data_IF_893510176022
#
_entry.id   IF_893510176022
#
_cell.length_a   1.000
_cell.length_b   1.000
_cell.length_c   1.000
_cell.angle_alpha   90.00
_cell.angle_beta   90.00
_cell.angle_gamma   90.00
#
_symmetry.space_group_name_H-M   'P 1'
#
loop_
_entity.id
_entity.type
_entity.pdbx_description
1 polymer ?
#
# COMPACT_ATOMS: atom_id res chain seq x y z
N UNK A 1 35.33 47.79 -28.81
CA UNK A 1 34.51 47.57 -27.42
C UNK A 1 33.22 47.84 -27.56
N UNK A 2 32.55 46.98 -27.86
CA UNK A 2 30.37 47.32 -28.35
C UNK A 2 30.07 47.68 -27.08
N UNK A 3 29.76 48.97 -27.23
CA UNK A 3 28.77 49.62 -25.79
C UNK A 3 27.48 48.58 -26.11
N UNK A 4 27.44 47.30 -25.32
CA UNK A 4 25.63 47.09 -25.10
C UNK A 4 24.84 48.23 -24.57
N UNK A 5 24.06 48.66 -25.51
CA UNK A 5 22.26 49.21 -25.27
C UNK A 5 21.30 48.64 -24.04
N UNK A 6 21.04 49.35 -23.57
CA UNK A 6 20.00 48.75 -22.10
C UNK A 6 18.64 47.91 -23.19
N UNK A 7 18.60 48.14 -24.38
CA UNK A 7 17.71 47.51 -25.43
C UNK A 7 18.21 45.96 -25.71
N UNK A 8 19.30 45.46 -25.96
CA UNK A 8 20.08 44.34 -26.01
C UNK A 8 19.87 43.76 -24.40
N UNK A 9 20.20 44.22 -23.53
CA UNK A 9 19.99 43.92 -22.07
C UNK A 9 18.61 43.16 -22.01
N UNK A 10 17.65 44.43 -22.24
CA UNK A 10 16.16 43.94 -22.07
C UNK A 10 15.82 42.88 -23.13
N UNK A 11 16.45 42.74 -24.26
CA UNK A 11 15.51 41.75 -25.40
C UNK A 11 16.54 40.22 -24.67
N UNK A 12 17.82 40.39 -23.92
CA UNK A 12 18.37 39.50 -23.73
C UNK A 12 17.48 39.15 -22.33
N UNK A 13 16.89 39.69 -21.07
CA UNK A 13 15.93 39.62 -20.52
C UNK A 13 14.67 38.73 -20.58
N UNK A 14 14.28 39.19 -21.82
CA UNK A 14 12.77 39.09 -22.35
C UNK A 14 13.26 37.44 -22.67
N UNK A 15 14.19 37.14 -23.36
CA UNK A 15 14.07 35.85 -24.10
C UNK A 15 14.73 34.45 -23.01
N UNK A 16 15.12 35.37 -21.79
CA UNK A 16 15.69 34.15 -20.96
C UNK A 16 14.45 33.97 -19.73
N UNK A 17 13.24 35.00 -19.91
CA UNK A 17 12.34 34.88 -19.40
C UNK A 17 11.19 33.95 -20.22
N UNK A 18 11.80 33.78 -21.39
CA UNK A 18 10.49 32.83 -22.25
C UNK A 18 11.48 31.96 -21.79
N UNK A 19 12.47 31.64 -21.88
CA UNK A 19 12.59 29.93 -21.67
C UNK A 19 12.80 29.50 -20.34
N UNK A 20 12.83 30.28 -19.45
CA UNK A 20 12.58 29.92 -17.70
C UNK A 20 10.99 29.82 -18.22
N UNK A 21 10.17 30.45 -18.78
CA UNK A 21 8.58 30.35 -18.58
C UNK A 21 8.43 28.59 -19.55
N UNK A 22 9.34 28.32 -20.38
CA UNK A 22 8.99 26.85 -21.15
C UNK A 22 9.52 25.77 -20.07
N UNK A 23 10.54 25.92 -19.47
CA UNK A 23 11.01 25.13 -19.04
C UNK A 23 9.92 24.77 -17.54
N UNK A 24 9.89 26.18 -17.11
CA UNK A 24 8.58 26.11 -15.65
C UNK A 24 7.07 24.93 -16.39
N UNK A 25 6.79 25.18 -17.84
CA UNK A 25 5.23 24.48 -18.40
C UNK A 25 5.64 22.56 -18.81
N UNK A 26 7.36 23.01 -19.07
CA UNK A 26 7.42 21.62 -19.09
C UNK A 26 7.74 20.70 -18.17
N UNK A 27 7.93 21.31 -16.64
CA UNK A 27 8.29 21.06 -15.96
C UNK A 27 6.49 20.29 -15.06
N UNK A 28 5.62 21.45 -15.06
CA UNK A 28 4.26 21.12 -14.96
C UNK A 28 3.63 20.12 -15.80
N UNK A 29 3.93 20.28 -17.01
CA UNK A 29 3.33 19.11 -17.84
C UNK A 29 4.00 17.38 -17.10
N UNK A 30 5.35 17.64 -17.15
CA UNK A 30 5.79 16.09 -16.52
C UNK A 30 5.11 15.90 -15.24
N UNK A 31 4.67 16.93 -14.10
CA UNK A 31 4.36 16.36 -12.87
C UNK A 31 2.94 16.36 -13.01
N UNK A 32 2.08 17.11 -14.30
CA UNK A 32 0.83 16.54 -14.48
C UNK A 32 0.26 15.21 -15.24
N UNK A 33 1.08 15.16 -16.24
CA UNK A 33 1.03 13.70 -16.53
C UNK A 33 1.20 12.58 -15.95
N UNK A 34 2.80 12.77 -14.62
CA UNK A 34 2.48 11.42 -13.56
C UNK A 34 1.23 11.68 -12.56
N UNK A 35 0.82 12.56 -12.18
CA UNK A 35 -0.11 12.80 -11.63
C UNK A 35 -1.55 11.66 -12.25
N UNK A 36 -1.73 12.11 -13.31
CA UNK A 36 -2.43 11.35 -14.17
C UNK A 36 -2.58 10.24 -14.38
N UNK A 37 -0.85 9.24 -14.82
CA UNK A 37 -0.80 7.93 -14.47
C UNK A 37 -1.20 7.71 -13.61
N UNK A 38 -0.67 8.37 -11.95
CA UNK A 38 -1.08 7.38 -10.87
C UNK A 38 -2.50 7.36 -10.75
N UNK A 39 -3.72 7.99 -11.21
CA UNK A 39 -5.22 8.09 -10.55
C UNK A 39 -5.58 7.19 -11.35
N UNK A 40 -5.09 7.16 -12.97
CA UNK A 40 -5.43 5.97 -13.77
C UNK A 40 -4.92 4.50 -13.16
N UNK A 41 -3.92 4.47 -12.71
CA UNK A 41 -3.31 2.89 -12.24
C UNK A 41 -4.13 2.97 -10.40
N UNK A 42 -4.60 3.74 -9.86
CA UNK A 42 -5.35 3.38 -8.87
C UNK A 42 -6.94 3.44 -9.39
N UNK A 43 -7.35 3.58 -9.81
CA UNK A 43 -8.42 3.67 -10.52
C UNK A 43 -8.85 1.92 -10.95
N UNK A 44 -7.73 1.68 -12.07
CA UNK A 44 -7.45 0.09 -12.00
C UNK A 44 -7.14 -0.65 -10.81
N UNK A 45 -6.66 -0.37 -9.60
CA UNK A 45 -6.99 -1.40 -8.65
C UNK A 45 -8.21 -0.89 -8.26
N UNK A 46 -8.59 0.35 -7.82
CA UNK A 46 -9.92 0.03 -7.35
C UNK A 46 -11.15 -0.87 -8.02
N UNK A 47 -11.25 -1.22 -9.16
CA UNK A 47 -11.89 -1.70 -9.94
C UNK A 47 -11.82 -3.17 -9.17
N UNK A 48 -10.47 -3.31 -9.36
CA UNK A 48 -10.25 -4.79 -9.76
C UNK A 48 -10.41 -5.31 -8.02
N UNK A 49 -9.92 -4.40 -6.84
CA UNK A 49 -10.52 -4.41 -5.50
C UNK A 49 -12.09 -4.84 -5.10
N UNK A 50 -13.03 -3.82 -5.91
CA UNK A 50 -14.13 -3.57 -6.12
C UNK A 50 -14.42 -5.21 -6.72
N UNK A 51 -13.97 -5.66 -7.45
CA UNK A 51 -14.29 -7.03 -8.24
C UNK A 51 -14.43 -8.23 -7.36
N UNK A 52 -12.80 -8.40 -7.15
CA UNK A 52 -12.97 -8.94 -5.67
C UNK A 52 -13.61 -9.06 -4.49
N UNK A 53 -14.04 -8.10 -3.86
CA UNK A 53 -14.88 -7.88 -2.93
C UNK A 53 -16.09 -8.32 -3.23
N UNK A 54 -16.80 -8.29 -4.77
CA UNK A 54 -17.46 -8.14 -4.72
C UNK A 54 -18.33 -10.13 -4.89
N UNK A 55 -16.88 -10.70 -4.77
CA UNK A 55 -17.06 -12.31 -4.90
C UNK A 55 -16.64 -13.07 -3.55
N UNK A 56 -16.82 -11.85 -2.63
CA UNK A 56 -16.96 -12.59 -1.35
C UNK A 56 -18.23 -13.33 -0.89
N UNK A 57 -19.38 -12.97 -1.50
CA UNK A 57 -20.37 -13.50 -0.82
C UNK A 57 -21.02 -12.73 0.39
N UNK A 58 -22.01 -13.23 1.05
CA UNK A 58 -22.98 -12.51 1.62
C UNK A 58 -21.94 -12.09 3.53
N UNK A 59 -21.25 -12.97 3.98
CA UNK A 59 -20.68 -13.17 5.22
C UNK A 59 -18.93 -13.72 5.01
N UNK A 60 -18.05 -13.07 4.13
CA UNK A 60 -16.50 -13.12 4.69
C UNK A 60 -16.10 -13.26 5.86
N UNK A 61 -16.25 -12.44 6.74
CA UNK A 61 -16.23 -12.65 7.51
C UNK A 61 -15.67 -13.59 8.30
N UNK A 62 -16.91 -14.28 8.39
CA UNK A 62 -17.24 -15.97 8.76
C UNK A 62 -16.16 -16.72 8.24
N UNK A 63 -15.99 -16.57 6.92
CA UNK A 63 -15.07 -17.57 5.98
C UNK A 63 -13.42 -17.27 6.17
N UNK A 64 -13.44 -16.12 6.63
CA UNK A 64 -11.93 -15.64 7.26
C UNK A 64 -11.79 -15.42 8.55
N UNK A 65 -12.78 -15.85 9.03
CA UNK A 65 -12.48 -16.15 10.86
C UNK A 65 -12.10 -17.79 10.70
N UNK A 66 -13.18 -18.21 9.67
CA UNK A 66 -12.79 -20.16 9.78
C UNK A 66 -11.35 -20.18 9.25
N UNK A 67 -10.72 -19.91 8.11
CA UNK A 67 -9.64 -19.80 7.59
C UNK A 67 -8.35 -19.62 8.82
N UNK A 68 -8.25 -18.38 9.47
CA UNK A 68 -7.09 -18.17 10.26
C UNK A 68 -7.32 -18.93 11.75
N UNK A 69 -8.26 -19.18 12.29
CA UNK A 69 -8.78 -19.91 13.42
C UNK A 69 -9.03 -21.29 13.40
N UNK A 70 -9.53 -21.93 12.72
CA UNK A 70 -10.25 -22.95 12.33
C UNK A 70 -9.83 -23.91 11.06
N UNK A 71 -8.92 -23.95 10.52
CA UNK A 71 -8.32 -24.38 8.94
C UNK A 71 -9.04 -25.90 9.18
N UNK A 72 -8.73 -26.29 10.16
CA UNK A 72 -9.04 -27.77 9.96
C UNK A 72 -10.59 -28.11 9.70
N UNK A 73 -11.68 -26.81 9.87
CA UNK A 73 -12.77 -26.94 9.43
C UNK A 73 -13.28 -26.13 8.55
N UNK A 74 -12.29 -25.12 7.77
CA UNK A 74 -12.71 -24.30 6.65
C UNK A 74 -12.79 -24.96 5.94
N UNK A 75 -13.85 -25.06 5.10
CA UNK A 75 -14.61 -25.29 3.63
C UNK A 75 -13.57 -24.88 2.33
N UNK A 76 -13.37 -25.29 1.09
CA UNK A 76 -12.94 -24.58 -0.06
C UNK A 76 -13.53 -23.47 -0.44
N UNK A 77 -14.92 -22.88 0.02
CA UNK A 77 -15.62 -21.49 -0.17
C UNK A 77 -14.68 -20.97 0.84
N UNK A 78 -14.45 -21.32 1.97
CA UNK A 78 -13.49 -19.96 3.13
C UNK A 78 -12.17 -19.78 2.69
N UNK A 79 -11.50 -20.72 1.99
CA UNK A 79 -10.76 -20.52 1.33
C UNK A 79 -10.10 -19.43 0.42
N UNK A 80 -11.24 -19.74 -0.74
CA UNK A 80 -12.22 -18.85 -2.03
C UNK A 80 -12.44 -17.59 -1.36
N UNK A 81 -13.06 -17.37 -0.45
CA UNK A 81 -13.35 -15.74 0.43
C UNK A 81 -11.74 -15.30 0.22
N UNK A 82 -10.86 -16.07 1.05
CA UNK A 82 -9.42 -16.25 1.82
C UNK A 82 -8.34 -15.42 0.74
N UNK A 83 -8.62 -16.34 -0.43
CA UNK A 83 -7.46 -16.26 -1.55
C UNK A 83 -8.19 -14.90 -2.09
N UNK A 84 -9.22 -14.01 -2.16
CA UNK A 84 -9.72 -13.17 -2.91
C UNK A 84 -9.25 -12.07 -1.90
N UNK A 85 -9.49 -12.15 -0.90
CA UNK A 85 -9.33 -11.03 0.09
C UNK A 85 -7.43 -10.78 0.02
N UNK A 86 -6.70 -11.62 0.28
CA UNK A 86 -5.47 -11.77 0.15
C UNK A 86 -4.80 -10.76 -1.72
N UNK A 87 -5.13 -10.97 -2.28
CA UNK A 87 -4.89 -10.57 -3.53
C UNK A 87 -5.40 -9.56 -3.65
N UNK A 88 -6.61 -8.42 -3.06
CA UNK A 88 -6.90 -7.59 -2.81
C UNK A 88 -6.21 -6.44 -1.97
N UNK A 89 -5.80 -7.05 -0.92
CA UNK A 89 -4.45 -6.97 0.04
C UNK A 89 -3.63 -6.64 -0.55
N UNK A 90 -3.04 -7.67 -1.13
CA UNK A 90 -1.90 -7.50 -2.22
C UNK A 90 -1.65 -6.67 -3.17
N UNK A 91 -3.00 -6.04 -4.22
CA UNK A 91 -2.48 -5.01 -5.19
C UNK A 91 -2.83 -3.93 -4.26
N UNK A 92 -3.31 -3.85 -3.21
CA UNK A 92 -3.31 -2.43 -2.25
C UNK A 92 -1.97 -1.74 -2.32
N UNK A 93 -1.18 -3.23 -1.65
CA UNK A 93 0.12 -2.85 -1.05
C UNK A 93 0.81 -2.63 -2.59
N UNK A 94 0.81 -2.91 -3.91
CA UNK A 94 1.62 -2.58 -4.89
C UNK A 94 1.20 -1.14 -5.16
N UNK A 95 -0.45 -1.00 -5.14
CA UNK A 95 -0.69 0.41 -5.67
C UNK A 95 0.52 1.50 -3.83
N UNK A 96 0.24 1.09 -2.68
CA UNK A 96 1.04 2.00 -1.94
C UNK A 96 3.02 2.08 -2.29
N UNK A 97 3.54 1.25 -2.67
CA UNK A 97 4.65 0.86 -3.50
C UNK A 97 4.49 2.05 -4.72
N UNK A 98 3.50 1.78 -5.66
CA UNK A 98 3.96 3.00 -6.92
C UNK A 98 3.69 4.40 -6.58
N UNK A 99 2.49 4.37 -5.53
CA UNK A 99 2.29 5.92 -5.22
C UNK A 99 3.57 6.47 -4.04
N UNK A 100 4.05 5.80 -4.05
CA UNK A 100 5.51 5.99 -2.85
C UNK A 100 6.41 6.49 -4.26
N UNK A 101 6.87 5.56 -4.78
CA UNK A 101 7.97 5.82 -6.19
C UNK A 101 7.68 6.94 -6.56
N UNK A 102 6.05 7.54 -7.32
CA UNK A 102 5.63 8.78 -7.41
C UNK A 102 5.96 9.82 -6.83
N UNK A 103 6.80 9.57 -5.81
CA UNK A 103 7.06 10.82 -4.26
C UNK A 103 5.24 11.84 -4.06
N UNK A 104 4.07 10.52 -4.37
CA UNK A 104 2.84 11.11 -4.11
C UNK A 104 2.50 11.09 -2.56
N UNK A 105 3.35 9.72 -1.91
CA UNK A 105 3.02 9.57 -0.46
C UNK A 105 4.43 9.72 0.20
N UNK A 106 4.79 10.61 0.82
CA UNK A 106 6.34 10.88 1.78
C UNK A 106 6.21 11.44 2.62
N UNK A 107 5.48 12.44 3.23
CA UNK A 107 5.28 13.82 4.22
C UNK A 107 4.63 13.33 5.41
N UNK A 108 4.05 11.49 5.39
CA UNK A 108 3.02 11.47 6.55
C UNK A 108 1.82 10.48 6.13
N UNK A 109 1.70 9.86 5.16
CA UNK A 109 0.85 8.95 4.83
C UNK A 109 0.93 7.65 5.02
N UNK A 110 -0.10 6.22 4.57
CA UNK A 110 0.65 5.45 4.63
C UNK A 110 1.80 4.76 4.08
N UNK A 111 2.83 4.63 4.82
CA UNK A 111 4.09 3.85 3.64
C UNK A 111 3.56 2.24 3.30
N UNK A 112 4.66 1.66 2.62
CA UNK A 112 4.45 -0.13 2.16
C UNK A 112 4.43 -0.82 3.99
N UNK A 113 6.10 -0.18 4.54
CA UNK A 113 6.03 -0.43 5.88
C UNK A 113 5.02 -1.07 6.91
N UNK A 114 4.04 0.56 6.83
CA UNK A 114 2.89 1.08 7.70
C UNK A 114 1.79 -0.23 6.93
N UNK A 115 1.52 0.29 5.83
CA UNK A 115 0.36 -1.12 5.14
C UNK A 115 0.70 -2.82 5.71
N UNK A 116 2.41 -2.99 6.06
CA UNK A 116 2.26 -4.46 6.38
C UNK A 116 2.32 -4.70 7.34
N UNK A 117 2.58 -4.02 8.73
CA UNK A 117 2.17 -3.72 9.91
C UNK A 117 1.23 -3.99 10.61
N UNK A 118 0.01 -2.97 9.44
CA UNK A 118 -1.29 -3.25 9.92
C UNK A 118 -2.33 -4.34 8.82
N UNK A 119 -1.26 -5.06 8.07
CA UNK A 119 -2.04 -6.14 7.62
C UNK A 119 -2.00 -7.58 7.78
N UNK A 120 -0.21 -7.52 8.01
CA UNK A 120 -0.20 -9.15 8.47
C UNK A 120 -1.16 -10.17 8.69
N UNK A 121 -1.56 -10.08 9.96
CA UNK A 121 -2.80 -10.69 10.36
C UNK A 121 -3.35 -11.59 9.33
N UNK A 122 -3.69 -10.93 8.36
CA UNK A 122 -4.93 -11.65 7.42
C UNK A 122 -3.95 -12.83 7.14
N UNK A 123 -2.72 -12.71 7.12
CA UNK A 123 -1.85 -13.79 6.59
C UNK A 123 -0.92 -14.65 7.73
N UNK A 124 -1.26 -14.49 8.92
CA UNK A 124 -0.98 -14.94 9.70
C UNK A 124 -1.90 -16.31 10.32
N UNK A 125 -1.89 -17.59 9.16
CA UNK A 125 -2.25 -18.79 8.63
C UNK A 125 -1.44 -19.46 8.19
N UNK A 126 -1.80 -20.95 8.28
CA UNK A 126 -0.46 -21.49 7.28
C UNK A 126 -1.20 -21.63 5.97
N UNK A 127 -2.69 -20.89 5.62
CA UNK A 127 -2.43 -20.83 4.44
C UNK A 127 -2.44 -19.56 3.57
N UNK A 128 -2.12 -18.90 4.59
CA UNK A 128 -1.96 -17.23 3.83
C UNK A 128 -0.57 -17.45 4.03
N UNK A 129 0.77 -18.03 4.61
CA UNK A 129 1.95 -18.40 4.57
C UNK A 129 2.15 -18.77 3.04
N UNK A 130 1.66 -20.08 2.96
CA UNK A 130 1.40 -20.75 1.77
C UNK A 130 1.04 -19.64 0.76
N UNK A 131 0.27 -18.59 0.41
CA UNK A 131 -0.29 -17.84 -0.03
C UNK A 131 0.81 -16.63 -0.78
N UNK A 132 2.09 -16.35 0.76
CA UNK A 132 2.72 -15.49 0.81
C UNK A 132 4.02 -16.20 -0.50
N UNK A 133 4.50 -16.96 -0.03
CA UNK A 133 5.34 -17.99 -0.59
C UNK A 133 5.12 -17.98 -2.29
N UNK A 134 3.80 -18.22 -2.60
CA UNK A 134 3.46 -18.51 -3.82
C UNK A 134 3.76 -17.25 -4.52
N UNK A 135 3.26 -16.03 -4.06
CA UNK A 135 3.89 -14.82 -4.43
C UNK A 135 4.67 -14.74 -4.63
N UNK A 136 5.91 -14.74 -3.88
CA UNK A 136 7.11 -14.46 -3.76
C UNK A 136 7.77 -15.10 -4.80
N UNK A 137 7.52 -16.44 -5.28
CA UNK A 137 8.11 -17.07 -5.91
C UNK A 137 7.40 -17.20 -7.82
N UNK A 138 6.51 -16.40 -7.58
CA UNK A 138 6.08 -15.67 -9.00
C UNK A 138 6.82 -14.28 -9.46
N UNK A 139 6.71 -13.78 -7.99
CA UNK A 139 7.45 -12.17 -8.92
C UNK A 139 8.96 -12.56 -8.82
N UNK A 140 9.92 -13.63 -8.52
CA UNK A 140 10.99 -14.35 -8.71
C UNK A 140 10.92 -14.52 -9.78
N UNK A 141 10.18 -15.51 -10.70
CA UNK A 141 10.38 -16.10 -11.80
C UNK A 141 10.05 -14.79 -12.58
N UNK A 142 9.27 -13.88 -12.79
CA UNK A 142 8.92 -12.87 -13.39
C UNK A 142 10.17 -11.75 -14.32
N UNK A 143 11.53 -11.76 -13.18
CA UNK A 143 12.32 -11.37 -13.92
C UNK A 143 12.50 -9.44 -13.94
N UNK A 144 11.24 -9.00 -12.78
CA UNK A 144 11.19 -7.80 -12.34
C UNK A 144 11.74 -7.29 -11.30
N UNK A 145 12.05 -5.87 -11.61
CA UNK A 145 13.14 -4.44 -10.61
C UNK A 145 11.99 -4.03 -9.42
N UNK A 146 11.55 -5.84 -9.20
CA UNK A 146 10.15 -5.40 -7.85
C UNK A 146 10.85 -5.79 -6.42
N UNK A 147 12.12 -5.20 -6.55
CA UNK A 147 13.00 -5.75 -5.27
C UNK A 147 11.93 -4.84 -3.81
N UNK A 148 11.50 -3.67 -3.72
CA UNK A 148 11.14 -3.03 -3.21
C UNK A 148 9.91 -3.83 -2.54
N UNK A 149 8.68 -4.29 -3.21
CA UNK A 149 7.88 -5.35 -2.92
C UNK A 149 8.24 -6.26 -2.31
N UNK A 150 9.36 -7.65 -2.90
CA UNK A 150 9.69 -8.33 -2.08
C UNK A 150 10.23 -8.64 -0.65
N UNK A 151 10.77 -7.00 -0.52
CA UNK A 151 10.95 -6.60 0.80
C UNK A 151 9.93 -6.80 1.99
N UNK A 152 8.66 -6.02 1.38
CA UNK A 152 7.72 -5.93 1.77
C UNK A 152 7.00 -7.39 1.64
N UNK A 153 6.93 -8.00 1.05
CA UNK A 153 6.27 -9.25 1.58
C UNK A 153 7.23 -10.13 1.82
N UNK A 154 8.66 -10.45 2.07
CA UNK A 154 9.48 -11.26 3.12
C UNK A 154 8.91 -10.58 4.60
N UNK A 155 8.80 -9.01 4.69
CA UNK A 155 8.27 -8.67 6.04
C UNK A 155 7.22 -8.90 6.85
N UNK A 156 5.81 -8.92 5.54
CA UNK A 156 4.95 -9.40 5.89
C UNK A 156 4.54 -10.88 6.39
N UNK A 157 5.45 -11.83 5.29
CA UNK A 157 5.35 -12.93 5.98
C UNK A 157 6.58 -13.38 7.36
N UNK A 158 7.46 -12.70 7.95
CA UNK A 158 8.17 -13.05 8.89
C UNK A 158 7.28 -12.27 10.00
N UNK A 159 6.22 -11.42 10.11
CA UNK A 159 5.55 -10.67 10.90
C UNK A 159 4.39 -11.55 11.05
N UNK A 160 3.94 -12.13 9.82
CA UNK A 160 2.80 -13.26 10.12
C UNK A 160 3.05 -14.92 10.88
N UNK A 161 4.30 -15.23 10.20
CA UNK A 161 5.11 -16.17 11.00
C UNK A 161 5.39 -16.04 12.16
N UNK A 162 5.73 -15.29 13.12
CA UNK A 162 6.08 -14.32 14.37
C UNK A 162 4.87 -14.30 15.36
N UNK A 163 4.36 -13.64 14.87
CA UNK A 163 2.91 -13.53 15.25
C UNK A 163 1.67 -14.21 14.80
N UNK A 164 1.08 -15.37 16.01
CA UNK A 164 -0.12 -15.74 15.47
C UNK A 164 -1.04 -14.54 15.34
N UNK A 165 -2.31 -14.96 14.48
CA UNK A 165 -3.20 -13.99 14.70
C UNK A 165 -4.01 -13.97 15.96
N UNK A 166 -4.03 -15.40 16.81
CA UNK A 166 -4.40 -15.54 18.12
C UNK A 166 -3.72 -14.35 18.90
N UNK A 167 -2.67 -14.69 19.27
CA UNK A 167 -1.71 -13.94 20.36
C UNK A 167 -2.39 -12.64 19.94
N UNK A 168 -1.65 -11.91 19.03
CA UNK A 168 -1.62 -10.44 18.44
C UNK A 168 -3.61 -10.27 18.95
N UNK A 169 -4.22 -10.78 18.30
CA UNK A 169 -5.74 -10.53 18.60
C UNK A 169 -6.11 -10.41 20.51
N UNK A 170 -5.26 -11.40 21.18
CA UNK A 170 -5.79 -11.11 22.06
C UNK A 170 -4.73 -10.02 23.18
N UNK A 171 -3.56 -9.89 22.47
CA UNK A 171 -3.21 -8.64 23.27
C UNK A 171 -3.68 -7.10 22.55
N UNK A 172 -4.49 -6.49 21.50
CA UNK A 172 -5.22 -6.37 20.90
C UNK A 172 -6.62 -5.90 21.97
N UNK A 173 -6.97 -7.43 21.89
CA UNK A 173 -8.22 -7.20 23.04
C UNK A 173 -7.54 -6.53 24.48
N UNK A 174 -6.70 -7.06 25.30
CA UNK A 174 -5.74 -6.53 26.18
C UNK A 174 -5.90 -5.43 26.61
N UNK A 175 -5.32 -4.94 25.39
CA UNK A 175 -4.79 -2.82 24.95
C UNK A 175 -5.97 -2.08 25.07
N UNK A 176 -6.88 -2.66 24.33
CA UNK A 176 -8.39 -1.98 24.21
C UNK A 176 -8.67 -2.19 25.62
N UNK A 177 -9.05 -2.75 26.22
CA UNK A 177 -9.31 -2.97 27.83
C UNK A 177 -8.69 -2.24 28.91
N UNK A 178 -7.59 -2.08 28.61
CA UNK A 178 -6.57 -1.39 29.36
C UNK A 178 -6.95 0.20 28.43
N UNK A 179 -7.04 0.57 27.81
CA UNK A 179 -7.12 1.80 27.21
C UNK A 179 -8.74 2.22 27.92
N UNK A 180 -9.88 1.52 27.54
CA UNK A 180 -11.01 1.30 28.29
C UNK A 180 -11.08 1.92 29.71
N UNK A 181 -10.26 1.23 30.34
CA UNK A 181 -10.08 1.19 31.83
C UNK A 181 -9.74 2.64 31.88
N UNK A 182 -8.77 2.69 31.71
CA UNK A 182 -7.90 4.57 31.81
C UNK A 182 -8.74 5.75 31.65
N UNK A 183 -9.51 5.35 30.45
CA UNK A 183 -10.32 6.43 29.99
C UNK A 183 -11.83 6.61 31.05
N UNK A 184 -12.35 5.48 31.57
CA UNK A 184 -13.62 4.84 32.23
C UNK A 184 -13.05 5.70 33.80
N UNK A 185 -11.57 5.68 34.21
CA UNK A 185 -11.13 6.23 35.39
C UNK A 185 -10.63 7.40 35.35
N UNK A 186 -10.75 8.01 34.56
CA UNK A 186 -10.66 9.89 34.42
C UNK A 186 -8.97 10.24 34.05
N UNK A 187 -8.35 9.23 34.00
CA UNK A 187 -6.45 9.62 33.63
C UNK A 187 -6.12 9.71 32.35
N UNK A 188 -6.27 11.14 32.09
CA UNK A 188 -5.77 11.12 30.48
C UNK A 188 -4.11 11.29 30.68
N UNK A 189 -3.44 9.62 30.14
CA UNK A 189 -2.17 9.75 29.76
C UNK A 189 -2.00 9.51 28.17
N UNK A 190 -2.11 10.76 27.63
CA UNK A 190 -1.35 10.94 26.35
C UNK A 190 0.06 11.28 26.19
#
# INVERSE_FOLDING_TARGET
MGKWNLVDWLQVAGNLGLIAGLILVAVQIRDSNRIASAEMFSASVDTTVALNTSQLGETPQASMTRVLYEPDTATIEDFYVADRIYDALFRILVRVHVLEDLGLYGGGGITPQGFVQVHYQAFACPYGLSWLDQVQQKLSAGGGSEQPLFGSLQLMRDLARTNSAQTDMADRKQRSLKILSQVLEGSPTL
#
